data_IF_939875110373
#
_entry.id   IF_939875110373
#
_cell.length_a   1.000
_cell.length_b   1.000
_cell.length_c   1.000
_cell.angle_alpha   90.00
_cell.angle_beta   90.00
_cell.angle_gamma   90.00
#
_symmetry.space_group_name_H-M   'P 1'
#
loop_
_entity.id
_entity.type
_entity.pdbx_description
1 polymer ?
#
# COMPACT_ATOMS: atom_id res chain seq x y z
N UNK A 1 12.39 7.87 15.73
CA UNK A 1 12.88 9.06 15.12
C UNK A 1 12.45 8.90 13.19
N UNK A 2 11.40 10.14 13.56
CA UNK A 2 11.17 10.21 11.80
C UNK A 2 11.92 9.84 10.88
N UNK A 3 12.25 9.53 9.92
CA UNK A 3 13.26 9.82 8.89
C UNK A 3 13.38 11.10 8.28
N UNK A 4 14.75 11.49 8.27
CA UNK A 4 14.78 13.04 7.44
C UNK A 4 14.36 12.93 6.25
N UNK A 5 13.35 14.22 6.23
CA UNK A 5 12.75 14.50 4.17
C UNK A 5 13.56 14.02 2.88
N UNK A 6 14.94 14.61 3.62
CA UNK A 6 16.00 14.61 2.25
C UNK A 6 15.97 13.04 1.93
N UNK A 7 16.22 11.89 2.94
CA UNK A 7 16.04 10.67 2.55
C UNK A 7 14.84 10.13 2.01
N UNK A 8 13.67 10.86 1.92
CA UNK A 8 12.66 9.85 1.22
C UNK A 8 12.96 11.09 -0.39
N UNK A 9 13.06 12.49 -0.24
CA UNK A 9 13.23 13.20 -1.56
C UNK A 9 14.66 12.53 -2.49
N UNK A 10 15.69 11.43 -1.83
CA UNK A 10 16.90 10.96 -2.65
C UNK A 10 16.14 9.64 -3.01
N UNK A 11 15.16 9.13 -1.98
CA UNK A 11 14.30 7.80 -3.01
C UNK A 11 13.69 8.48 -4.28
N UNK A 12 12.70 9.59 -3.67
CA UNK A 12 12.02 9.89 -5.03
C UNK A 12 12.66 9.98 -6.06
N UNK A 13 14.47 10.76 -6.32
CA UNK A 13 14.83 10.94 -7.09
C UNK A 13 15.44 9.40 -8.38
N UNK A 14 16.08 8.56 -7.04
CA UNK A 14 16.58 7.65 -7.47
C UNK A 14 15.74 6.02 -7.90
N UNK A 15 14.35 6.24 -7.16
CA UNK A 15 13.36 5.32 -7.95
C UNK A 15 12.78 4.93 -9.55
N UNK A 16 12.50 6.39 -10.26
CA UNK A 16 13.01 5.78 -11.58
C UNK A 16 13.57 5.41 -12.29
N UNK A 17 15.03 4.74 -11.77
CA UNK A 17 16.01 4.21 -12.03
C UNK A 17 15.94 2.10 -11.15
N UNK A 18 14.61 2.37 -10.72
CA UNK A 18 14.29 1.05 -10.17
C UNK A 18 14.46 -0.25 -11.01
N UNK A 19 14.18 -0.18 -12.21
CA UNK A 19 14.61 -1.15 -13.70
C UNK A 19 16.02 -1.36 -13.66
N UNK A 20 16.93 -0.70 -13.27
CA UNK A 20 17.92 -1.27 -13.56
C UNK A 20 18.59 -1.95 -12.45
N UNK A 21 17.82 -1.82 -11.28
CA UNK A 21 18.58 -2.13 -9.97
C UNK A 21 17.54 -3.51 -10.01
N UNK A 22 16.28 -3.77 -10.66
CA UNK A 22 15.65 -4.70 -10.78
C UNK A 22 16.60 -5.89 -11.82
N UNK A 23 17.09 -5.37 -13.02
CA UNK A 23 18.54 -5.96 -13.48
C UNK A 23 18.87 -6.77 -12.94
N UNK A 24 20.10 -5.88 -11.84
CA UNK A 24 20.84 -6.00 -11.03
C UNK A 24 21.11 -7.28 -10.03
N UNK A 25 19.74 -7.11 -9.85
CA UNK A 25 19.29 -8.40 -8.81
C UNK A 25 18.80 -9.89 -9.36
N UNK A 26 19.50 -9.99 -10.68
CA UNK A 26 19.20 -11.37 -11.66
C UNK A 26 21.02 -11.93 -10.80
N UNK A 27 21.97 -11.34 -10.52
CA UNK A 27 22.97 -11.75 -9.85
C UNK A 27 22.77 -12.12 -8.74
N UNK A 28 23.21 -13.57 -8.37
CA UNK A 28 22.68 -14.15 -6.99
C UNK A 28 22.77 -13.73 -5.59
N UNK A 29 23.90 -13.33 -5.53
CA UNK A 29 24.71 -12.91 -4.31
C UNK A 29 23.91 -11.15 -3.96
N UNK A 30 23.77 -10.47 -5.15
CA UNK A 30 23.69 -9.11 -4.92
C UNK A 30 21.62 -9.17 -5.07
N UNK A 31 21.30 -10.31 -5.60
CA UNK A 31 19.78 -10.43 -5.24
C UNK A 31 19.32 -11.21 -4.09
N UNK A 32 20.07 -11.97 -3.09
CA UNK A 32 20.12 -12.66 -1.79
C UNK A 32 20.33 -11.05 -1.01
N UNK A 33 21.21 -9.77 -1.21
CA UNK A 33 21.23 -8.68 -0.17
C UNK A 33 20.14 -7.87 -0.47
N UNK A 34 19.63 -7.42 -1.47
CA UNK A 34 18.57 -7.05 -2.19
C UNK A 34 17.36 -7.22 -0.88
N UNK A 35 16.84 -8.76 -1.66
CA UNK A 35 15.65 -9.64 -0.69
C UNK A 35 15.72 -9.27 0.45
N UNK A 36 16.97 -9.46 1.21
CA UNK A 36 17.21 -9.40 2.95
C UNK A 36 16.97 -7.91 3.29
N UNK A 37 17.24 -6.75 2.48
CA UNK A 37 17.37 -5.65 3.22
C UNK A 37 15.71 -5.07 2.49
N UNK A 38 15.51 -4.81 1.33
CA UNK A 38 13.97 -4.58 0.76
C UNK A 38 12.50 -5.24 1.14
N UNK A 39 12.71 -6.85 1.47
CA UNK A 39 11.55 -7.48 0.75
C UNK A 39 11.49 -8.49 1.63
N UNK A 40 12.35 -8.78 2.38
CA UNK A 40 12.42 -10.16 3.58
C UNK A 40 11.50 -9.62 4.99
N UNK A 41 10.12 -10.38 4.63
CA UNK A 41 9.05 -10.63 5.75
C UNK A 41 7.83 -9.88 4.48
N UNK A 42 7.91 -9.42 3.76
CA UNK A 42 6.90 -8.84 3.01
C UNK A 42 5.85 -9.95 3.24
N UNK A 43 4.26 -9.39 3.17
CA UNK A 43 3.03 -10.02 3.12
C UNK A 43 2.15 -9.35 2.19
N UNK A 44 2.07 -9.37 1.43
CA UNK A 44 1.30 -7.90 0.53
C UNK A 44 0.21 -8.77 -0.63
N UNK A 45 -0.96 -8.45 -0.55
CA UNK A 45 -2.36 -9.19 -1.13
C UNK A 45 -3.02 -7.59 -2.01
N UNK A 46 -3.09 -7.98 -3.06
CA UNK A 46 -4.16 -7.04 -4.07
C UNK A 46 -4.98 -7.34 -4.28
N UNK A 47 -6.06 -6.91 -3.62
CA UNK A 47 -7.41 -6.97 -3.41
C UNK A 47 -8.48 -6.67 -4.73
N UNK A 48 -8.80 -7.51 -5.13
CA UNK A 48 -9.71 -7.11 -6.40
C UNK A 48 -10.77 -6.20 -6.66
N UNK A 49 -11.56 -5.25 -7.24
CA UNK A 49 -12.36 -4.30 -7.33
C UNK A 49 -13.70 -4.57 -6.72
N UNK A 50 -14.93 -4.29 -5.93
CA UNK A 50 -15.56 -5.15 -5.96
C UNK A 50 -16.73 -5.50 -7.59
N UNK A 51 -16.68 -4.49 -8.20
CA UNK A 51 -16.61 -4.04 -9.51
C UNK A 51 -16.85 -5.30 -10.46
N UNK A 52 -15.28 -6.06 -10.66
CA UNK A 52 -14.68 -7.05 -10.84
C UNK A 52 -15.46 -8.74 -10.56
N UNK A 53 -15.74 -8.55 -8.95
CA UNK A 53 -16.11 -9.64 -8.02
C UNK A 53 -18.01 -9.94 -9.07
N UNK A 54 -18.28 -8.78 -9.56
CA UNK A 54 -19.78 -9.14 -9.59
C UNK A 54 -19.96 -9.43 -11.23
N UNK A 55 -19.04 -9.88 -12.09
CA UNK A 55 -18.92 -10.15 -12.76
C UNK A 55 -19.89 -11.97 -13.46
N UNK A 56 -21.04 -11.87 -13.16
CA UNK A 56 -21.87 -12.82 -13.45
C UNK A 56 -21.54 -13.69 -14.85
N UNK A 57 -20.59 -14.99 -14.56
CA UNK A 57 -20.17 -15.72 -15.43
C UNK A 57 -21.67 -16.77 -15.68
N UNK A 58 -22.78 -16.78 -16.80
CA UNK A 58 -23.60 -17.73 -16.64
C UNK A 58 -22.88 -19.05 -17.62
N UNK A 59 -22.67 -19.84 -16.14
CA UNK A 59 -21.84 -21.27 -16.57
C UNK A 59 -23.24 -21.94 -16.18
N UNK A 60 -23.35 -22.99 -16.97
CA UNK A 60 -24.58 -24.09 -16.94
C UNK A 60 -24.70 -25.06 -15.96
N UNK A 61 -23.80 -25.00 -14.53
CA UNK A 61 -23.45 -25.26 -13.32
C UNK A 61 -24.18 -24.72 -12.76
N UNK A 62 -24.56 -25.88 -11.86
CA UNK A 62 -25.82 -25.78 -10.46
C UNK A 62 -24.26 -25.60 -9.27
N UNK A 63 -23.71 -24.21 -9.36
CA UNK A 63 -22.77 -24.03 -7.91
C UNK A 63 -23.39 -23.58 -7.00
N UNK A 64 -23.45 -24.31 -5.56
CA UNK A 64 -23.89 -23.80 -4.64
C UNK A 64 -23.36 -22.51 -4.25
N UNK A 65 -24.28 -21.74 -4.15
CA UNK A 65 -24.31 -20.32 -3.44
C UNK A 65 -22.96 -20.50 -2.73
N UNK A 66 -21.81 -19.60 -3.08
CA UNK A 66 -20.43 -19.06 -2.10
C UNK A 66 -21.59 -18.64 -0.55
N UNK A 67 -21.25 -19.51 0.88
CA UNK A 67 -21.36 -18.72 2.17
C UNK A 67 -21.18 -17.60 2.34
N UNK A 68 -22.09 -16.41 1.86
CA UNK A 68 -21.33 -14.69 2.11
C UNK A 68 -19.45 -14.74 2.13
N UNK A 69 -19.20 -15.23 1.03
CA UNK A 69 -17.79 -14.01 0.84
C UNK A 69 -17.68 -12.65 0.96
N UNK A 70 -16.79 -12.16 2.02
CA UNK A 70 -16.52 -10.70 2.12
C UNK A 70 -16.41 -9.90 0.90
N UNK A 71 -17.09 -9.01 0.54
CA UNK A 71 -16.10 -8.00 -0.20
C UNK A 71 -14.94 -7.90 -0.17
N UNK A 72 -14.01 -7.87 -0.85
CA UNK A 72 -12.77 -7.14 -1.47
C UNK A 72 -12.73 -5.99 -0.67
N UNK A 73 -13.32 -4.85 -0.69
CA UNK A 73 -13.35 -3.77 0.00
C UNK A 73 -13.84 -3.67 1.46
N UNK A 74 -14.19 -4.93 2.20
CA UNK A 74 -14.80 -5.16 3.08
C UNK A 74 -14.10 -5.66 4.01
N UNK A 75 -12.79 -6.21 3.38
CA UNK A 75 -11.16 -6.61 3.93
C UNK A 75 -10.26 -5.55 4.80
N UNK A 76 -10.53 -4.51 4.10
CA UNK A 76 -9.90 -2.95 4.00
C UNK A 76 -10.83 -2.09 5.33
N UNK A 77 -12.21 -2.26 5.19
CA UNK A 77 -12.92 -1.69 6.34
C UNK A 77 -12.72 -2.69 7.74
N UNK A 78 -12.38 -3.71 8.03
CA UNK A 78 -12.22 -4.66 8.57
C UNK A 78 -10.93 -4.55 9.31
N UNK A 79 -9.48 -3.75 8.65
CA UNK A 79 -8.47 -3.50 9.04
C UNK A 79 -8.57 -2.19 9.76
N UNK A 80 -9.52 -1.17 9.12
CA UNK A 80 -9.24 0.17 9.60
C UNK A 80 -10.02 -0.11 10.99
N UNK A 81 -11.25 -0.94 11.16
CA UNK A 81 -12.17 -0.80 12.56
C UNK A 81 -11.78 -1.48 13.76
N UNK A 82 -10.29 -2.54 13.10
CA UNK A 82 -9.26 -2.89 14.64
C UNK A 82 -8.27 -2.45 14.47
N UNK A 83 -7.68 -1.62 14.25
CA UNK A 83 -6.21 -0.53 14.18
C UNK A 83 -6.49 0.29 15.29
N UNK A 84 -5.69 0.47 15.53
CA UNK A 84 -5.26 1.41 17.14
C UNK A 84 -5.28 2.25 16.76
N UNK A 85 -4.40 3.02 15.57
CA UNK A 85 -4.12 3.94 14.71
C UNK A 85 -4.50 4.34 13.22
N UNK A 86 -4.26 5.40 13.28
CA UNK A 86 -4.46 5.63 11.57
C UNK A 86 -4.14 6.92 10.96
N UNK A 87 -2.83 6.78 9.85
CA UNK A 87 -2.01 7.61 9.46
C UNK A 87 -2.16 7.40 7.91
N UNK A 88 -3.06 8.85 7.37
CA UNK A 88 -3.00 8.85 5.80
C UNK A 88 -1.65 9.91 5.49
N UNK A 89 -1.09 9.44 4.44
CA UNK A 89 -0.13 10.17 3.49
C UNK A 89 -0.26 10.99 2.57
N UNK A 90 -0.35 12.48 2.80
CA UNK A 90 -0.69 13.89 1.92
C UNK A 90 -0.71 13.22 0.52
N UNK A 91 0.45 12.45 0.15
CA UNK A 91 0.71 12.09 -1.34
C UNK A 91 1.55 10.57 -1.49
N UNK A 92 1.32 9.75 -2.51
CA UNK A 92 1.70 8.47 -2.75
C UNK A 92 3.05 8.54 -3.19
N UNK A 93 4.05 8.07 -2.40
CA UNK A 93 5.60 8.38 -2.64
C UNK A 93 5.53 7.81 -4.16
N UNK A 94 5.24 6.57 -4.06
CA UNK A 94 5.35 5.58 -5.47
C UNK A 94 5.16 6.18 -6.77
N UNK A 95 3.93 6.76 -6.57
CA UNK A 95 2.99 7.51 -7.77
C UNK A 95 4.21 8.67 -8.01
N UNK A 96 4.27 9.53 -7.47
CA UNK A 96 5.03 10.81 -7.27
C UNK A 96 6.50 10.54 -7.78
N UNK A 97 7.11 9.68 -7.17
CA UNK A 97 8.67 9.00 -7.85
C UNK A 97 8.40 8.61 -9.10
N UNK A 98 7.71 7.54 -9.88
CA UNK A 98 7.33 6.67 -10.80
C UNK A 98 7.30 8.36 -11.73
N UNK A 99 6.54 9.68 -12.05
CA UNK A 99 5.90 10.26 -12.58
C UNK A 99 4.57 10.10 -12.81
N UNK A 100 3.84 9.40 -12.19
CA UNK A 100 2.60 8.58 -12.71
C UNK A 100 1.63 9.70 -13.24
N UNK A 101 0.94 9.82 -14.40
CA UNK A 101 0.34 10.66 -15.57
C UNK A 101 -1.37 10.14 -14.78
N UNK A 102 -1.10 9.36 -15.06
CA UNK A 102 -2.70 8.10 -15.26
C UNK A 102 -3.39 8.04 -13.95
N UNK A 103 -3.19 8.00 -12.81
CA UNK A 103 -3.47 8.01 -11.54
C UNK A 103 -3.31 9.26 -10.35
N UNK A 104 -4.13 9.57 -9.74
CA UNK A 104 -4.30 10.63 -8.67
C UNK A 104 -3.08 10.90 -7.95
N UNK A 105 -2.15 11.20 -7.52
CA UNK A 105 -0.95 11.67 -6.63
C UNK A 105 -1.04 11.81 -5.41
N UNK A 106 -1.84 12.86 -5.29
CA UNK A 106 -2.79 12.80 -4.05
C UNK A 106 -3.19 11.75 -2.44
N UNK A 107 -3.62 10.67 -3.70
CA UNK A 107 -4.29 10.05 -2.84
C UNK A 107 -3.01 8.73 -2.60
N UNK A 108 -2.57 9.39 -1.03
CA UNK A 108 -1.15 8.05 -0.59
C UNK A 108 -1.47 6.96 0.05
N UNK A 109 -0.57 6.35 0.69
CA UNK A 109 -1.00 4.90 1.24
C UNK A 109 -1.71 5.56 2.62
N UNK A 110 -2.95 4.51 3.77
CA UNK A 110 -3.39 4.64 4.33
C UNK A 110 -2.55 3.65 5.25
N UNK A 111 -1.69 4.03 6.29
CA UNK A 111 -1.09 3.14 7.30
C UNK A 111 -1.74 2.78 8.51
N UNK A 112 -1.74 1.64 9.41
CA UNK A 112 -2.65 1.30 10.28
C UNK A 112 -1.87 0.75 11.50
N UNK A 113 -2.32 1.01 12.43
CA UNK A 113 -1.49 0.74 14.29
C UNK A 113 -0.07 1.78 14.36
N UNK A 114 0.15 1.62 15.60
CA UNK A 114 1.01 2.33 16.68
C UNK A 114 2.49 2.65 15.81
N UNK A 115 2.95 2.10 15.02
CA UNK A 115 4.40 2.26 14.19
C UNK A 115 4.48 3.34 13.37
N UNK A 116 2.92 3.57 12.51
CA UNK A 116 2.94 4.81 11.91
C UNK A 116 3.09 6.35 12.67
N UNK A 117 2.71 6.26 13.95
CA UNK A 117 3.40 7.12 15.13
C UNK A 117 4.65 8.02 14.56
N UNK A 118 5.59 7.05 14.10
CA UNK A 118 7.04 7.18 13.81
C UNK A 118 6.90 8.18 12.39
N UNK A 119 5.80 8.18 12.13
CA UNK A 119 6.07 8.72 10.59
C UNK A 119 6.72 10.03 10.38
N UNK A 120 7.00 11.05 9.79
CA UNK A 120 6.99 12.06 9.46
C UNK A 120 6.11 13.22 9.48
N UNK A 121 5.47 13.91 10.90
CA UNK A 121 4.24 14.85 10.09
C UNK A 121 4.27 15.47 8.88
N UNK A 122 5.40 16.25 7.86
CA UNK A 122 5.43 16.52 6.98
C UNK A 122 4.75 15.54 5.47
N UNK A 123 4.80 14.41 5.71
CA UNK A 123 4.41 13.39 5.09
C UNK A 123 2.80 13.30 4.72
N UNK A 124 2.28 12.99 6.19
CA UNK A 124 0.78 13.07 6.33
C UNK A 124 0.21 13.59 7.68
N UNK A 125 -0.94 12.98 8.09
CA UNK A 125 -1.06 13.47 9.52
C UNK A 125 -2.35 12.13 9.83
N UNK A 126 -2.38 12.25 11.02
CA UNK A 126 -3.06 11.19 12.18
C UNK A 126 -4.35 11.65 10.85
N UNK A 127 -5.60 10.69 11.00
CA UNK A 127 -6.80 10.67 10.69
C UNK A 127 -7.75 9.87 11.39
N UNK A 128 -9.25 10.42 11.62
CA UNK A 128 -10.32 9.45 12.64
C UNK A 128 -10.31 8.39 12.02
N UNK A 129 -10.95 7.03 12.53
CA UNK A 129 -11.69 6.03 11.83
C UNK A 129 -12.59 6.40 10.67
N UNK A 130 -13.47 7.24 10.96
CA UNK A 130 -14.54 7.52 10.00
C UNK A 130 -13.70 8.19 8.54
N UNK A 131 -13.03 9.36 8.71
CA UNK A 131 -12.18 9.90 7.89
C UNK A 131 -11.14 8.52 7.24
N UNK A 132 -10.90 7.77 7.57
CA UNK A 132 -10.12 6.64 6.95
C UNK A 132 -10.74 5.54 6.03
N UNK A 133 -12.23 5.40 6.61
CA UNK A 133 -13.44 4.89 5.92
C UNK A 133 -14.01 5.51 4.43
N UNK A 134 -13.88 6.56 4.46
CA UNK A 134 -13.92 7.39 3.56
C UNK A 134 -12.89 7.79 2.38
N UNK A 135 -11.78 8.02 3.09
CA UNK A 135 -10.74 8.06 2.36
C UNK A 135 -10.60 7.18 1.15
N UNK A 136 -10.58 5.35 1.89
CA UNK A 136 -10.43 4.23 1.05
C UNK A 136 -11.58 4.02 -0.05
N UNK A 137 -13.19 4.69 0.48
CA UNK A 137 -13.61 5.11 -0.73
C UNK A 137 -13.47 6.07 -1.77
N UNK A 138 -13.03 6.93 -1.57
CA UNK A 138 -12.56 7.99 -2.26
C UNK A 138 -11.56 7.38 -3.59
N UNK A 139 -10.48 6.58 -3.08
CA UNK A 139 -9.47 5.64 -3.58
C UNK A 139 -10.11 4.91 -4.70
N UNK A 140 -10.91 4.00 -3.92
CA UNK A 140 -12.25 3.05 -4.86
C UNK A 140 -12.52 3.66 -5.74
N UNK A 141 -13.43 5.20 -6.15
CA UNK A 141 -14.21 5.70 -6.68
C UNK A 141 -13.29 6.45 -8.11
N UNK A 142 -12.18 6.72 -7.57
CA UNK A 142 -10.62 7.12 -8.22
C UNK A 142 -10.36 5.88 -9.23
N UNK A 143 -10.72 4.64 -9.05
CA UNK A 143 -9.99 3.60 -9.58
C UNK A 143 -8.83 3.12 -9.35
N UNK A 144 -8.50 3.12 -7.75
CA UNK A 144 -7.67 2.37 -7.43
C UNK A 144 -7.23 1.18 -7.32
N UNK A 145 -6.75 0.49 -6.59
CA UNK A 145 -6.39 -0.91 -6.46
C UNK A 145 -6.42 -1.08 -4.59
N UNK A 146 -6.95 -1.62 -3.95
CA UNK A 146 -6.62 -1.92 -2.50
C UNK A 146 -5.26 -3.33 -2.82
N UNK A 147 -4.03 -2.59 -2.34
CA UNK A 147 -2.81 -3.53 -2.14
C UNK A 147 -2.72 -3.30 -0.78
N UNK A 148 -2.86 -4.25 -0.04
CA UNK A 148 -2.69 -4.13 1.78
C UNK A 148 -1.52 -5.56 2.36
N UNK A 149 -1.35 -4.87 3.54
CA UNK A 149 -0.33 -6.39 4.08
C UNK A 149 0.71 -5.46 4.68
N UNK A 150 2.14 -5.80 4.94
CA UNK A 150 3.09 -5.54 5.62
C UNK A 150 4.40 -5.53 4.05
N UNK A 151 4.59 -4.25 4.31
CA UNK A 151 5.46 -4.00 3.39
C UNK A 151 7.22 -2.89 3.76
N UNK A 152 8.27 -4.01 4.09
CA UNK A 152 9.51 -3.34 4.51
C UNK A 152 9.89 -2.63 3.84
N UNK A 153 10.04 -2.39 2.31
CA UNK A 153 9.87 -1.27 1.85
C UNK A 153 9.51 0.22 2.25
N UNK A 154 8.15 0.32 2.48
CA UNK A 154 7.58 1.40 3.52
C UNK A 154 7.93 1.53 5.09
N UNK A 155 8.02 0.39 5.42
CA UNK A 155 8.95 0.96 7.17
C UNK A 155 10.09 1.44 6.95
N UNK A 156 11.21 0.87 6.13
CA UNK A 156 12.34 1.32 5.62
C UNK A 156 12.24 2.80 4.89
N UNK A 157 11.49 2.95 4.35
CA UNK A 157 11.34 4.38 3.62
C UNK A 157 10.89 5.90 4.58
N UNK A 158 9.83 5.00 5.54
CA UNK A 158 9.17 6.16 6.72
C UNK A 158 9.72 6.01 7.44
N UNK A 159 10.80 5.15 7.61
CA UNK A 159 11.94 4.63 9.04
C UNK A 159 11.01 4.36 10.64
N UNK A 160 9.87 2.93 10.11
CA UNK A 160 9.06 2.64 11.54
C UNK A 160 9.21 1.71 11.55
N UNK A 161 9.09 1.36 12.87
CA UNK A 161 9.39 -0.07 13.26
C UNK A 161 8.41 -0.64 14.22
N UNK A 162 7.60 -1.93 14.50
CA UNK A 162 7.59 -2.80 13.57
C UNK A 162 7.45 -2.47 12.22
N UNK A 163 7.91 -3.15 11.23
CA UNK A 163 7.53 -3.08 10.20
C UNK A 163 7.21 -4.34 9.34
#
# INVERSE_FOLDING_TARGET
MARPLWFVELIKKTFPQKSLIAKLTHVPLIGRIVNKLLFEGDDIIYLPKDSTVRKRIQVDVNLERPVETPLPSQIVHRFIDEASFHWRMNFCICRASAHCEDYPIDYGCLFLGEAARGINPDLGRQITKEEAHEYIQECGEAGLVHMIGRNKLDAMWLGVSPG
#
